data_IF_384860198167
#
_entry.id   IF_384860198167
#
_cell.length_a   1.000
_cell.length_b   1.000
_cell.length_c   1.000
_cell.angle_alpha   90.00
_cell.angle_beta   90.00
_cell.angle_gamma   90.00
#
_symmetry.space_group_name_H-M   'P 1'
#
loop_
_entity.id
_entity.type
_entity.pdbx_description
1 polymer ?
#
# COMPACT_ATOMS: atom_id res chain seq x y z
N UNK A 1 -17.38 -35.13 -17.12
CA UNK A 1 -18.02 -33.84 -16.64
C UNK A 1 -17.00 -32.88 -17.43
N UNK A 2 -17.36 -31.59 -18.32
CA UNK A 2 -16.48 -30.90 -18.65
C UNK A 2 -16.21 -29.91 -17.83
N UNK A 3 -15.25 -28.75 -17.84
CA UNK A 3 -15.18 -27.73 -17.04
C UNK A 3 -16.77 -26.80 -16.93
N UNK A 4 -17.39 -26.39 -18.01
CA UNK A 4 -18.51 -25.69 -18.00
C UNK A 4 -19.58 -26.14 -17.47
N UNK A 5 -19.48 -27.67 -17.35
CA UNK A 5 -20.49 -28.38 -16.60
C UNK A 5 -20.35 -28.59 -14.87
N UNK A 6 -18.96 -28.33 -14.54
CA UNK A 6 -18.57 -28.25 -13.31
C UNK A 6 -19.07 -27.05 -12.60
N UNK A 7 -18.77 -25.90 -13.39
CA UNK A 7 -18.91 -24.47 -13.26
C UNK A 7 -20.51 -24.67 -13.08
N UNK A 8 -21.21 -25.30 -14.10
CA UNK A 8 -22.53 -24.46 -14.00
C UNK A 8 -23.16 -25.45 -12.75
N UNK A 9 -22.55 -26.48 -12.33
CA UNK A 9 -23.26 -26.99 -10.91
C UNK A 9 -22.99 -26.28 -9.83
N UNK A 10 -22.07 -25.60 -9.79
CA UNK A 10 -21.16 -24.90 -8.61
C UNK A 10 -22.15 -24.08 -9.09
N UNK A 11 -22.21 -22.78 -9.90
CA UNK A 11 -23.47 -21.77 -9.88
C UNK A 11 -24.52 -21.74 -9.36
N UNK A 12 -25.53 -23.25 -9.57
CA UNK A 12 -26.61 -23.56 -9.10
C UNK A 12 -26.54 -24.44 -8.03
N UNK A 13 -25.97 -24.67 -7.67
CA UNK A 13 -25.43 -24.85 -6.17
C UNK A 13 -25.48 -23.46 -5.19
N UNK A 14 -24.91 -22.58 -5.81
CA UNK A 14 -24.84 -21.21 -4.75
C UNK A 14 -25.70 -20.41 -5.54
N UNK A 15 -26.52 -20.95 -5.76
CA UNK A 15 -27.71 -19.74 -6.57
C UNK A 15 -28.46 -19.58 -5.09
N UNK A 16 -28.99 -18.51 -4.90
CA UNK A 16 -29.58 -18.02 -3.90
C UNK A 16 -28.17 -17.60 -2.68
N UNK A 17 -27.14 -17.67 -2.70
CA UNK A 17 -26.16 -17.27 -1.78
C UNK A 17 -25.41 -16.03 -2.69
N UNK A 18 -25.70 -15.29 -2.84
CA UNK A 18 -25.28 -13.79 -3.67
C UNK A 18 -23.99 -13.58 -3.07
N UNK A 19 -23.29 -13.43 -1.72
CA UNK A 19 -22.66 -12.94 -1.28
C UNK A 19 -21.34 -14.27 -1.54
N UNK A 20 -21.02 -15.51 -0.97
CA UNK A 20 -20.05 -16.59 -1.44
C UNK A 20 -20.04 -16.45 -2.84
N UNK A 21 -21.13 -16.05 -3.80
CA UNK A 21 -20.69 -16.48 -5.41
C UNK A 21 -19.66 -15.02 -5.63
N UNK A 22 -20.43 -13.81 -4.79
CA UNK A 22 -19.53 -12.19 -5.12
C UNK A 22 -18.17 -12.76 -4.82
N UNK A 23 -17.65 -13.33 -3.08
CA UNK A 23 -16.81 -13.58 -2.69
C UNK A 23 -15.80 -14.27 -3.76
N UNK A 24 -16.33 -15.83 -4.42
CA UNK A 24 -15.36 -16.02 -4.92
C UNK A 24 -15.04 -15.85 -6.68
N UNK A 25 -16.05 -14.86 -7.08
CA UNK A 25 -15.77 -14.73 -8.59
C UNK A 25 -14.79 -13.54 -8.02
N UNK A 26 -14.93 -12.37 -6.92
CA UNK A 26 -13.76 -11.56 -6.62
C UNK A 26 -12.40 -12.11 -6.04
N UNK A 27 -12.37 -13.72 -5.61
CA UNK A 27 -10.85 -14.63 -5.45
C UNK A 27 -10.55 -14.83 -7.09
N UNK A 28 -11.57 -15.32 -8.06
CA UNK A 28 -11.22 -15.56 -9.17
C UNK A 28 -10.53 -14.55 -9.56
N UNK A 29 -10.77 -13.23 -9.96
CA UNK A 29 -10.09 -12.93 -10.25
C UNK A 29 -9.02 -12.05 -9.89
N UNK A 30 -8.98 -11.62 -8.06
CA UNK A 30 -7.78 -11.37 -7.69
C UNK A 30 -6.37 -12.47 -8.64
N UNK A 31 -6.70 -14.00 -8.49
CA UNK A 31 -5.88 -14.97 -8.90
C UNK A 31 -5.56 -14.79 -10.15
N UNK A 32 -6.33 -13.70 -11.62
CA UNK A 32 -5.86 -13.23 -12.43
C UNK A 32 -5.10 -11.78 -12.41
N UNK A 33 -4.70 -10.87 -11.48
CA UNK A 33 -4.29 -9.80 -11.57
C UNK A 33 -3.03 -10.27 -11.66
N UNK A 34 -2.06 -9.12 -12.66
CA UNK A 34 -1.12 -9.20 -12.64
C UNK A 34 -0.10 -9.02 -11.49
N UNK A 35 -0.19 -8.59 -10.55
CA UNK A 35 0.30 -7.89 -9.64
C UNK A 35 -0.26 -8.48 -8.11
N UNK A 36 0.22 -8.81 -6.84
CA UNK A 36 0.04 -9.05 -5.48
C UNK A 36 -0.04 -7.66 -4.99
N UNK A 37 0.40 -6.75 -5.12
CA UNK A 37 0.77 -5.92 -3.95
C UNK A 37 1.81 -4.17 -4.71
N UNK A 38 1.46 -3.36 -4.27
CA UNK A 38 1.93 -2.01 -4.40
C UNK A 38 2.04 -1.17 -4.07
N UNK A 39 3.40 -0.96 -3.52
CA UNK A 39 3.67 0.24 -2.51
C UNK A 39 4.41 1.41 -3.03
N UNK A 40 4.40 2.94 -2.81
CA UNK A 40 5.12 3.65 -3.12
C UNK A 40 6.23 4.26 -1.99
N UNK A 41 7.63 4.55 -2.38
CA UNK A 41 8.50 5.21 -1.22
C UNK A 41 8.20 6.62 -1.70
N UNK A 42 8.72 7.37 -0.63
CA UNK A 42 8.46 8.99 -0.45
C UNK A 42 9.66 9.28 0.59
N UNK A 43 10.77 9.86 0.50
CA UNK A 43 11.99 10.46 0.54
C UNK A 43 11.64 11.44 1.50
N UNK A 44 11.77 11.09 2.76
CA UNK A 44 11.06 11.83 4.29
C UNK A 44 11.54 13.32 3.97
N UNK A 45 12.76 13.50 3.62
CA UNK A 45 13.59 14.60 3.70
C UNK A 45 13.11 15.82 2.47
N UNK A 46 12.33 15.03 1.25
CA UNK A 46 11.81 15.57 0.09
C UNK A 46 10.38 15.67 0.06
N UNK A 47 9.60 15.39 1.43
CA UNK A 47 8.42 15.18 1.09
C UNK A 47 7.59 16.10 0.49
N UNK A 48 6.79 16.02 -0.02
CA UNK A 48 5.79 17.05 -0.67
C UNK A 48 4.74 17.42 0.80
N UNK A 49 4.29 18.68 0.76
CA UNK A 49 3.87 19.37 1.36
C UNK A 49 2.39 18.79 1.74
N UNK A 50 1.65 18.65 0.59
CA UNK A 50 0.58 17.59 0.33
C UNK A 50 0.26 16.50 1.75
N UNK A 51 1.34 15.85 1.87
CA UNK A 51 1.10 14.74 3.02
C UNK A 51 1.49 14.94 3.89
N UNK A 52 1.88 15.80 4.56
CA UNK A 52 1.98 16.23 5.66
C UNK A 52 1.10 15.92 6.99
N UNK A 53 -0.34 16.12 6.08
CA UNK A 53 -1.82 15.46 6.89
C UNK A 53 -2.46 14.36 7.16
N UNK A 54 -1.32 13.40 6.17
CA UNK A 54 -1.61 12.26 6.00
C UNK A 54 -0.91 11.46 7.41
N UNK A 55 -2.00 10.80 7.65
CA UNK A 55 -1.88 9.79 9.23
C UNK A 55 -0.66 8.91 8.89
N UNK A 56 -0.14 8.67 9.59
CA UNK A 56 1.26 7.77 10.04
C UNK A 56 1.68 7.42 10.85
N UNK A 57 2.01 5.85 10.98
CA UNK A 57 2.31 5.45 11.76
C UNK A 57 3.76 4.84 12.07
N UNK A 58 4.46 5.48 12.86
CA UNK A 58 6.07 5.51 12.78
C UNK A 58 6.39 4.01 13.07
N UNK A 59 7.70 3.75 12.15
CA UNK A 59 8.24 2.52 12.49
C UNK A 59 8.67 2.10 14.11
N UNK A 60 9.17 2.82 14.60
CA UNK A 60 9.24 2.65 16.22
C UNK A 60 8.42 2.52 16.84
N UNK A 61 6.96 2.98 16.60
CA UNK A 61 6.03 2.29 17.11
C UNK A 61 5.32 1.10 17.12
N UNK A 62 5.39 0.60 15.50
CA UNK A 62 5.44 -0.67 15.50
C UNK A 62 6.53 -2.03 16.75
N UNK A 63 7.23 -1.43 16.54
CA UNK A 63 8.52 -2.13 17.42
C UNK A 63 7.86 -2.49 18.37
N UNK A 64 7.78 -1.25 19.45
CA UNK A 64 7.50 -0.88 21.00
C UNK A 64 5.99 -1.22 21.04
N UNK A 65 5.44 -1.93 20.24
CA UNK A 65 4.22 -2.54 20.58
C UNK A 65 3.44 -1.51 21.31
N UNK A 66 2.83 -0.25 20.60
CA UNK A 66 2.46 0.50 21.09
C UNK A 66 1.13 0.96 19.58
N UNK A 67 0.76 -0.17 19.06
CA UNK A 67 -0.08 -0.50 18.14
C UNK A 67 -1.08 0.05 17.44
N UNK A 68 -1.16 1.83 17.74
CA UNK A 68 -2.55 3.02 17.39
C UNK A 68 -1.88 4.00 17.99
N UNK A 69 -0.98 4.41 17.69
CA UNK A 69 -0.36 5.72 17.76
C UNK A 69 -0.26 6.27 15.56
N UNK A 70 -1.43 6.53 15.22
CA UNK A 70 -1.53 7.19 14.43
C UNK A 70 -1.54 8.44 14.67
N UNK A 71 -0.29 9.22 13.92
CA UNK A 71 0.09 10.39 14.06
C UNK A 71 0.23 11.39 12.66
N UNK A 72 -0.28 12.62 12.38
CA UNK A 72 -0.28 13.65 11.17
C UNK A 72 1.08 13.12 11.04
N UNK A 73 1.47 13.06 9.71
CA UNK A 73 2.93 12.92 9.45
C UNK A 73 4.22 14.24 9.72
N UNK A 74 3.67 15.54 9.70
CA UNK A 74 4.05 16.59 10.41
C UNK A 74 4.54 16.52 11.46
N UNK A 75 3.66 15.70 12.69
CA UNK A 75 4.53 15.41 13.88
C UNK A 75 5.41 14.43 14.00
N UNK A 76 5.13 13.53 13.55
CA UNK A 76 6.00 11.93 13.14
C UNK A 76 7.39 13.04 12.32
N UNK A 77 7.56 13.87 11.42
CA UNK A 77 8.81 14.81 11.25
C UNK A 77 9.60 15.23 12.70
N UNK A 78 8.69 16.15 13.27
CA UNK A 78 8.97 17.29 14.18
C UNK A 78 9.87 15.67 15.14
N UNK A 79 9.09 14.80 15.37
CA UNK A 79 9.80 13.72 16.24
C UNK A 79 11.20 13.11 15.87
N UNK A 80 11.35 13.28 14.69
CA UNK A 80 12.46 12.84 13.79
C UNK A 80 13.24 14.20 14.16
N UNK A 81 13.23 15.22 13.76
CA UNK A 81 14.31 16.20 14.02
C UNK A 81 14.47 16.98 15.75
N UNK A 82 13.51 15.90 16.09
CA UNK A 82 14.01 16.31 18.06
C UNK A 82 14.93 15.40 18.80
N UNK A 83 15.46 14.29 17.38
CA UNK A 83 15.90 12.70 18.05
C UNK A 83 17.57 13.45 17.54
N UNK A 84 18.41 13.41 18.77
CA UNK A 84 19.66 13.63 19.22
C UNK A 84 20.50 12.29 18.50
N UNK A 85 21.06 12.66 17.21
CA UNK A 85 21.23 11.17 16.83
C UNK A 85 22.91 10.65 16.88
N UNK A 86 23.13 11.42 18.10
CA UNK A 86 24.76 11.26 19.20
C UNK A 86 24.12 10.15 19.79
N UNK A 87 23.01 10.33 20.41
CA UNK A 87 22.54 9.26 21.55
C UNK A 87 21.63 8.28 20.68
N UNK A 88 20.88 8.14 19.95
CA UNK A 88 20.41 7.25 19.26
C UNK A 88 20.59 6.88 17.69
N UNK A 89 21.87 6.44 17.41
CA UNK A 89 22.11 6.41 15.74
C UNK A 89 21.69 5.42 15.20
N UNK A 90 21.00 4.27 15.74
CA UNK A 90 20.27 3.42 15.09
C UNK A 90 18.52 3.10 14.73
N UNK A 91 18.01 4.87 15.36
CA UNK A 91 16.72 5.10 15.23
C UNK A 91 16.21 5.09 14.13
N UNK A 92 15.06 3.99 13.93
CA UNK A 92 14.41 3.81 11.91
C UNK A 92 13.86 5.52 11.99
N UNK A 93 14.38 6.09 11.08
CA UNK A 93 13.87 7.53 10.86
C UNK A 93 12.60 6.67 9.26
N UNK A 94 11.70 6.04 9.73
CA UNK A 94 10.64 5.51 9.16
C UNK A 94 9.25 5.18 9.32
N UNK A 95 8.40 5.67 8.40
CA UNK A 95 6.77 5.67 8.57
C UNK A 95 6.30 4.86 7.69
N UNK A 96 5.20 4.63 7.97
CA UNK A 96 3.75 4.03 6.94
C UNK A 96 2.98 4.82 7.02
N UNK A 97 2.21 5.39 6.12
CA UNK A 97 0.90 5.68 5.96
C UNK A 97 0.30 5.63 4.50
N UNK A 98 -0.80 5.61 4.93
CA UNK A 98 -2.14 5.44 3.74
C UNK A 98 -2.73 6.68 2.99
N UNK A 99 -3.31 6.35 1.68
CA UNK A 99 -4.05 7.39 1.10
C UNK A 99 -5.49 6.40 0.68
N UNK A 100 -6.37 7.04 0.53
CA UNK A 100 -7.62 6.40 -0.54
C UNK A 100 -7.53 6.51 -2.03
N UNK A 101 -7.48 5.30 -2.53
CA UNK A 101 -7.84 4.65 -3.96
C UNK A 101 -8.41 6.01 -4.57
N UNK A 102 -9.00 6.63 -4.06
CA UNK A 102 -9.97 7.39 -4.82
C UNK A 102 -9.58 9.08 -4.54
N UNK A 103 -8.86 9.36 -3.60
CA UNK A 103 -8.32 10.65 -3.27
C UNK A 103 -7.26 11.18 -4.66
N UNK A 104 -7.58 12.06 -5.62
CA UNK A 104 -6.56 11.87 -6.60
C UNK A 104 -5.74 13.58 -6.31
N UNK A 105 -6.57 14.25 -5.14
CA UNK A 105 -5.17 15.37 -4.48
C UNK A 105 -4.29 15.36 -4.57
N UNK A 106 -3.58 13.50 -4.15
CA UNK A 106 -2.29 13.43 -4.55
C UNK A 106 -1.73 13.21 -5.95
N UNK A 107 -1.99 13.02 -6.66
CA UNK A 107 -1.55 12.36 -7.98
C UNK A 107 -0.22 12.96 -8.53
N UNK A 108 -0.09 13.92 -8.08
CA UNK A 108 1.15 14.81 -8.69
C UNK A 108 2.33 14.95 -7.88
N UNK A 109 1.78 14.37 -6.39
CA UNK A 109 3.09 14.10 -5.94
C UNK A 109 3.94 12.79 -6.18
N UNK A 110 5.15 13.48 -6.50
CA UNK A 110 6.62 12.57 -6.70
C UNK A 110 6.70 11.65 -5.78
N UNK A 111 7.33 10.24 -6.24
CA UNK A 111 7.58 9.29 -5.69
C UNK A 111 9.34 8.90 -5.90
N UNK A 112 10.11 8.44 -4.96
CA UNK A 112 11.09 8.18 -5.36
C UNK A 112 11.25 6.37 -5.96
N UNK A 113 10.35 5.91 -5.86
CA UNK A 113 10.63 4.58 -6.24
C UNK A 113 8.83 3.95 -5.81
N UNK A 114 8.46 2.86 -7.06
CA UNK A 114 7.02 2.30 -6.47
C UNK A 114 7.63 0.40 -6.65
N UNK A 115 7.44 0.29 -5.70
CA UNK A 115 7.62 -1.36 -5.71
C UNK A 115 6.41 -2.51 -5.44
N UNK A 116 6.53 -2.96 -7.24
CA UNK A 116 5.41 -3.68 -7.40
C UNK A 116 6.05 -5.37 -6.91
N UNK A 117 5.04 -6.25 -6.00
CA UNK A 117 4.83 -7.44 -6.35
C UNK A 117 4.48 -8.24 -7.09
N UNK A 118 5.32 -9.23 -7.61
CA UNK A 118 4.50 -10.07 -8.37
C UNK A 118 3.92 -11.41 -7.60
N UNK A 119 2.71 -12.09 -8.68
CA UNK A 119 2.34 -12.99 -8.09
C UNK A 119 3.54 -14.51 -7.58
N UNK A 120 4.46 -14.49 -7.87
CA UNK A 120 5.63 -15.73 -7.57
C UNK A 120 6.35 -14.92 -6.29
N UNK A 121 6.10 -13.68 -5.79
CA UNK A 121 6.32 -13.24 -4.95
C UNK A 121 7.80 -12.35 -5.12
N UNK A 122 7.97 -11.88 -5.93
CA UNK A 122 9.22 -11.17 -6.45
C UNK A 122 8.93 -9.44 -6.54
N UNK A 123 9.93 -8.94 -6.16
CA UNK A 123 9.84 -7.69 -6.21
C UNK A 123 10.51 -6.87 -7.47
N UNK A 124 10.09 -6.28 -7.73
CA UNK A 124 10.47 -5.08 -8.83
C UNK A 124 10.01 -3.60 -8.40
N UNK A 125 11.45 -2.65 -8.51
CA UNK A 125 11.51 -1.31 -7.90
C UNK A 125 11.63 -0.64 -9.37
N UNK A 126 10.43 0.16 -9.76
CA UNK A 126 10.33 1.56 -10.49
C UNK A 126 11.11 2.80 -9.84
N UNK A 127 11.81 3.04 -10.15
CA UNK A 127 13.08 4.09 -9.82
C UNK A 127 12.06 5.72 -10.32
N UNK A 128 11.57 5.99 -9.26
CA UNK A 128 10.48 7.82 -10.04
C UNK A 128 9.17 7.23 -9.67
N UNK A 129 8.12 8.20 -10.47
CA UNK A 129 7.07 7.99 -10.72
C UNK A 129 6.04 8.78 -10.20
N UNK A 130 5.24 9.03 -10.03
CA UNK A 130 3.70 9.66 -9.22
C UNK A 130 2.54 8.43 -8.60
N UNK A 131 2.16 9.30 -7.34
CA UNK A 131 1.29 8.59 -7.06
C UNK A 131 0.18 8.67 -8.08
N UNK A 132 -0.08 8.91 -9.06
CA UNK A 132 -0.97 8.64 -10.07
C UNK A 132 -0.85 7.35 -10.60
N UNK A 133 0.99 7.08 -10.95
CA UNK A 133 1.44 5.85 -11.53
C UNK A 133 1.11 4.64 -10.49
N UNK A 134 1.59 5.15 -9.43
CA UNK A 134 1.04 3.88 -8.02
C UNK A 134 -0.35 3.41 -8.21
N UNK A 135 -1.71 4.63 -8.07
CA UNK A 135 -2.58 4.34 -8.53
C UNK A 135 -3.05 3.39 -9.72
N UNK A 136 -2.17 3.87 -10.70
CA UNK A 136 -2.70 2.90 -12.39
C UNK A 136 -2.31 1.95 -11.80
N UNK A 137 -0.92 0.94 -11.07
CA UNK A 137 -0.60 -0.34 -10.80
C UNK A 137 -1.31 -1.17 -9.79
N UNK A 138 -1.78 0.04 -9.07
CA UNK A 138 -2.54 -0.33 -7.62
C UNK A 138 -3.72 -1.44 -8.26
N UNK A 139 -4.28 -0.80 -9.19
CA UNK A 139 -5.76 -1.05 -9.90
C UNK A 139 -5.60 -2.19 -10.43
N UNK A 140 -4.66 -2.85 -10.72
CA UNK A 140 -4.03 -3.59 -11.53
C UNK A 140 -3.23 -5.00 -10.57
N UNK A 141 -3.43 -4.85 -9.60
CA UNK A 141 -2.88 -5.44 -8.32
C UNK A 141 -4.42 -6.23 -7.44
N UNK A 142 -3.88 -7.28 -6.82
CA UNK A 142 -5.05 -8.34 -6.37
C UNK A 142 -5.53 -7.80 -5.26
N UNK A 143 -4.93 -6.38 -4.13
CA UNK A 143 -5.39 -5.46 -3.26
C UNK A 143 -6.24 -4.44 -3.83
N UNK A 144 -6.35 -4.33 -4.88
CA UNK A 144 -7.35 -3.62 -5.31
C UNK A 144 -8.88 -3.82 -5.30
N UNK A 145 -8.76 -5.11 -4.66
CA UNK A 145 -10.49 -6.00 -4.67
C UNK A 145 -10.39 -5.97 -3.20
N UNK A 146 -10.02 -5.83 -2.04
CA UNK A 146 -9.92 -5.39 -1.22
C UNK A 146 -11.20 -4.27 -0.35
N UNK A 147 -12.03 -5.46 0.87
CA UNK A 147 -13.12 -4.37 1.35
C UNK A 147 -12.72 -2.58 1.59
N UNK A 148 -11.42 -2.14 1.21
CA UNK A 148 -10.82 -1.39 1.79
C UNK A 148 -9.66 -0.37 1.16
N UNK A 149 -9.50 -0.22 -0.39
CA UNK A 149 -8.36 -0.26 -1.40
C UNK A 149 -7.95 1.06 -0.86
N UNK A 150 -6.55 0.70 -0.30
CA UNK A 150 -5.63 1.95 -0.14
C UNK A 150 -4.44 2.05 -0.89
N UNK A 151 -3.79 3.21 -0.85
CA UNK A 151 -2.12 3.06 -1.30
C UNK A 151 -1.46 3.14 0.17
N UNK A 152 0.02 2.69 0.01
CA UNK A 152 0.41 2.53 0.73
C UNK A 152 1.74 3.23 -0.03
N UNK A 153 1.82 3.87 1.42
CA UNK A 153 3.26 4.92 1.21
C UNK A 153 4.42 4.48 2.78
N UNK A 154 5.45 3.82 2.23
CA UNK A 154 6.56 4.05 2.48
C UNK A 154 7.63 5.41 2.97
N UNK A 155 7.84 5.79 3.91
CA UNK A 155 8.00 7.16 4.06
C UNK A 155 9.85 6.87 4.84
N UNK A 156 11.16 7.14 4.08
CA UNK A 156 12.49 6.66 4.17
C UNK A 156 13.26 7.85 4.48
N UNK A 157 14.20 7.77 4.87
CA UNK A 157 15.25 8.82 4.76
C UNK A 157 16.29 8.53 3.78
N UNK A 158 16.79 7.15 3.11
CA UNK A 158 17.31 6.82 2.12
C UNK A 158 16.40 5.66 1.47
N UNK A 159 15.62 6.33 0.26
CA UNK A 159 15.23 5.11 -0.75
C UNK A 159 16.27 4.57 -1.89
N UNK A 160 17.30 4.68 -1.43
CA UNK A 160 18.34 4.34 -2.49
C UNK A 160 18.39 2.80 -2.29
N UNK A 161 17.48 2.01 -3.01
CA UNK A 161 17.38 0.63 -3.05
C UNK A 161 17.50 0.24 -4.62
#
# INVERSE_FOLDING_TARGET
MNRTEKLKVLENLLEGNNEKLRELHCERQKKAMPYLEVYGFVNIRQCSPLLLDVLVMPTASIIDHNRKVYIPLRDCLRRFDAIDTFKYPYYPYSAVGSIDVDDYRFDAVQLDSIQIRYPDYSNRYLKGGTIADLRRYFNQSASAFDLYPILLLSFETDASR
#
